data_IF_228028083595
#
_entry.id   IF_228028083595
#
_cell.length_a   1.000
_cell.length_b   1.000
_cell.length_c   1.000
_cell.angle_alpha   90.00
_cell.angle_beta   90.00
_cell.angle_gamma   90.00
#
_symmetry.space_group_name_H-M   'P 1'
#
loop_
_entity.id
_entity.type
_entity.pdbx_description
1 polymer ?
#
# COMPACT_ATOMS: atom_id res chain seq x y z
N UNK A 1 36.21 4.82 -11.11
CA UNK A 1 35.32 5.40 -11.84
C UNK A 1 33.63 5.66 -10.91
N UNK A 2 33.65 6.44 -10.03
CA UNK A 2 32.31 6.66 -9.00
C UNK A 2 31.17 7.20 -9.82
N UNK A 3 30.33 5.79 -9.46
CA UNK A 3 29.16 6.20 -10.25
C UNK A 3 28.25 7.37 -9.11
N UNK A 4 27.57 8.45 -9.53
CA UNK A 4 27.54 9.45 -8.82
C UNK A 4 26.20 9.00 -8.85
N UNK A 5 25.58 8.16 -8.17
CA UNK A 5 24.34 7.70 -7.90
C UNK A 5 23.43 9.06 -7.50
N UNK A 6 22.78 9.99 -8.54
CA UNK A 6 21.98 10.60 -8.17
C UNK A 6 20.73 10.08 -7.63
N UNK A 7 20.98 10.42 -6.00
CA UNK A 7 19.68 10.76 -5.25
C UNK A 7 18.69 10.98 -5.34
N UNK A 8 17.80 10.83 -6.72
CA UNK A 8 16.73 11.44 -6.62
C UNK A 8 15.70 11.39 -6.03
N UNK A 9 15.41 12.28 -4.72
CA UNK A 9 14.13 12.11 -4.42
C UNK A 9 12.84 12.29 -4.95
N UNK A 10 11.88 11.49 -4.63
CA UNK A 10 10.76 11.11 -5.23
C UNK A 10 9.76 12.46 -4.66
N UNK A 11 8.98 13.62 -5.81
CA UNK A 11 8.43 13.99 -5.06
C UNK A 11 7.35 13.77 -4.82
N UNK A 12 6.44 14.38 -3.53
CA UNK A 12 5.13 13.40 -3.12
C UNK A 12 3.75 13.57 -4.47
N UNK A 13 4.32 15.16 -4.88
CA UNK A 13 3.66 15.34 -6.69
C UNK A 13 3.03 14.08 -7.41
N UNK A 14 4.57 12.95 -7.13
CA UNK A 14 4.70 11.89 -7.93
C UNK A 14 4.29 10.81 -7.53
N UNK A 15 3.77 10.39 -6.07
CA UNK A 15 3.21 9.21 -6.02
C UNK A 15 1.80 9.20 -5.29
N UNK A 16 1.02 8.37 -5.75
CA UNK A 16 -0.20 8.22 -5.14
C UNK A 16 -0.24 7.34 -4.44
N UNK A 17 -0.62 6.95 -3.16
CA UNK A 17 -0.58 6.50 -1.88
C UNK A 17 -1.83 5.82 -2.05
N UNK A 18 -2.18 4.27 -2.07
CA UNK A 18 -3.47 3.53 -2.24
C UNK A 18 -3.18 2.89 -1.04
N UNK A 19 -4.88 2.74 -0.14
CA UNK A 19 -4.82 1.73 0.68
C UNK A 19 -5.86 1.02 0.58
N UNK A 20 -5.70 -0.40 0.09
CA UNK A 20 -6.60 -0.95 0.17
C UNK A 20 -7.57 -2.03 1.42
N UNK A 21 -8.66 -1.17 1.44
CA UNK A 21 -10.15 -1.68 2.56
C UNK A 21 -10.71 -2.64 2.12
N UNK A 22 -10.20 -3.66 1.46
CA UNK A 22 -11.15 -4.94 1.49
C UNK A 22 -10.28 -6.24 1.90
N UNK A 23 -11.20 -6.87 1.82
CA UNK A 23 -10.90 -8.63 2.43
C UNK A 23 -11.93 -9.08 3.10
N UNK A 24 -13.23 -9.71 3.26
CA UNK A 24 -13.75 -10.80 3.92
C UNK A 24 -13.17 -10.51 5.36
N UNK A 25 -13.67 -9.54 6.40
CA UNK A 25 -13.42 -9.45 7.63
C UNK A 25 -14.44 -10.42 8.39
N UNK A 26 -14.95 -11.58 8.15
CA UNK A 26 -15.90 -12.51 8.36
C UNK A 26 -15.54 -12.95 10.00
N UNK A 27 -14.18 -13.23 10.14
CA UNK A 27 -13.47 -13.06 11.34
C UNK A 27 -14.07 -12.32 13.11
N UNK A 28 -14.15 -10.83 12.15
CA UNK A 28 -14.22 -9.73 13.36
C UNK A 28 -15.73 -9.42 13.55
N UNK A 29 -16.76 -9.97 12.72
CA UNK A 29 -18.31 -9.45 12.78
C UNK A 29 -18.45 -7.83 12.88
N UNK A 30 -17.39 -7.26 12.11
CA UNK A 30 -17.47 -6.07 11.64
C UNK A 30 -16.37 -5.60 10.71
N UNK A 31 -16.30 -4.27 9.98
CA UNK A 31 -16.19 -3.59 9.10
C UNK A 31 -14.32 -3.48 9.88
N UNK A 32 -13.30 -4.21 10.04
CA UNK A 32 -11.91 -4.00 10.36
C UNK A 32 -11.44 -2.63 9.93
N UNK A 33 -11.34 -2.11 8.97
CA UNK A 33 -11.23 -0.93 8.17
C UNK A 33 -11.75 0.65 9.12
N UNK A 34 -13.05 0.57 9.81
CA UNK A 34 -13.71 1.06 10.55
C UNK A 34 -13.39 1.03 12.34
N UNK A 35 -13.28 -0.15 12.07
CA UNK A 35 -12.54 -0.54 14.23
C UNK A 35 -11.58 0.50 14.80
N UNK A 36 -11.74 0.98 16.04
CA UNK A 36 -10.76 1.82 16.57
C UNK A 36 -9.76 1.19 16.96
N UNK A 37 -8.51 2.31 16.09
CA UNK A 37 -7.23 1.84 16.96
C UNK A 37 -6.78 3.02 17.20
N UNK A 38 -6.22 2.44 18.88
CA UNK A 38 -5.85 4.24 20.08
C UNK A 38 -7.00 4.91 19.33
N UNK A 39 -8.21 4.40 19.65
CA UNK A 39 -9.47 5.89 19.50
C UNK A 39 -9.58 6.46 18.08
N UNK A 40 -8.73 5.83 16.94
CA UNK A 40 -9.00 6.20 15.48
C UNK A 40 -9.30 5.11 14.66
N UNK A 41 -10.47 5.95 14.15
CA UNK A 41 -10.53 4.21 12.81
C UNK A 41 -9.43 3.75 12.19
N UNK A 42 -8.77 2.85 11.73
CA UNK A 42 -7.79 1.97 11.20
C UNK A 42 -7.42 2.74 10.11
N UNK A 43 -8.62 2.55 9.11
CA UNK A 43 -8.01 3.21 7.67
C UNK A 43 -7.96 5.20 7.58
N UNK A 44 -8.24 5.51 8.89
CA UNK A 44 -7.75 7.06 9.24
C UNK A 44 -6.43 7.23 9.34
N UNK A 45 -6.10 6.22 10.26
CA UNK A 45 -4.75 6.37 10.98
C UNK A 45 -3.93 6.21 9.63
N UNK A 46 -4.24 5.09 8.71
CA UNK A 46 -3.29 4.15 7.70
C UNK A 46 -3.56 5.95 6.79
N UNK A 47 -3.95 6.45 6.20
CA UNK A 47 -4.19 7.58 5.83
C UNK A 47 -3.32 8.49 6.61
N UNK A 48 -3.69 9.04 6.96
CA UNK A 48 -2.68 9.85 8.37
C UNK A 48 -0.86 9.72 8.00
N UNK A 49 -0.94 8.25 8.55
CA UNK A 49 0.68 7.68 8.44
C UNK A 49 1.39 8.32 6.74
N UNK A 50 0.53 7.65 5.51
CA UNK A 50 1.05 7.82 4.31
C UNK A 50 0.49 9.37 3.93
N UNK A 51 -0.05 10.23 4.10
CA UNK A 51 -0.18 11.63 3.80
C UNK A 51 0.98 12.30 3.65
N UNK A 52 2.07 12.55 4.16
CA UNK A 52 3.09 13.24 4.64
C UNK A 52 4.04 12.92 3.35
N UNK A 53 3.71 11.76 2.48
CA UNK A 53 4.82 11.36 1.33
C UNK A 53 3.70 11.29 -0.11
N UNK A 54 2.24 11.50 0.55
CA UNK A 54 1.65 11.45 -0.48
C UNK A 54 1.25 12.44 -1.21
N UNK A 55 1.23 12.42 -2.98
CA UNK A 55 0.58 13.63 -3.39
C UNK A 55 -0.76 13.32 -3.93
N UNK A 56 -1.16 11.88 -4.01
CA UNK A 56 -2.59 11.33 -3.96
C UNK A 56 -3.04 10.38 -3.51
N UNK A 57 -4.34 10.83 -2.36
CA UNK A 57 -4.42 9.62 -1.50
C UNK A 57 -6.12 8.61 -1.78
N UNK A 58 -5.62 7.74 -2.35
CA UNK A 58 -6.64 6.65 -2.66
C UNK A 58 -7.42 5.65 -1.85
N UNK A 59 -8.39 5.39 -1.22
CA UNK A 59 -9.19 3.92 -0.91
C UNK A 59 -9.63 3.32 -1.85
N UNK A 60 -9.42 1.98 -1.85
CA UNK A 60 -10.25 0.83 -2.86
C UNK A 60 -10.71 0.12 -1.89
N UNK A 61 -11.67 -0.65 -2.36
CA UNK A 61 -12.66 -1.24 -1.73
C UNK A 61 -13.78 -1.88 -2.20
N UNK A 62 -14.04 -2.96 -2.25
CA UNK A 62 -15.51 -3.91 -2.42
C UNK A 62 -17.02 -2.79 -1.66
N UNK A 63 -16.56 -2.01 -0.78
CA UNK A 63 -18.11 -1.33 -0.02
C UNK A 63 -17.80 -0.22 0.03
N UNK A 64 -17.70 0.77 -1.29
CA UNK A 64 -17.37 2.52 -0.85
C UNK A 64 -18.16 2.99 -0.32
N UNK A 65 -19.41 2.69 -0.59
CA UNK A 65 -20.31 3.14 -0.14
C UNK A 65 -19.93 2.95 1.45
N UNK A 66 -20.04 2.58 2.24
CA UNK A 66 -19.16 2.29 3.86
C UNK A 66 -18.08 3.51 4.37
N UNK A 67 -16.98 3.65 2.84
CA UNK A 67 -16.30 4.52 3.71
C UNK A 67 -16.46 6.20 2.47
N UNK A 68 -17.45 6.45 2.16
CA UNK A 68 -17.37 7.40 1.73
C UNK A 68 -17.43 9.06 2.02
N UNK A 69 -17.88 8.65 3.80
CA UNK A 69 -17.23 9.52 4.83
C UNK A 69 -16.05 10.11 4.50
N UNK A 70 -15.33 9.03 4.46
CA UNK A 70 -13.43 9.93 4.11
C UNK A 70 -13.30 10.41 2.73
N UNK A 71 -14.23 10.93 1.98
CA UNK A 71 -14.00 12.19 0.93
C UNK A 71 -14.73 13.86 1.50
N UNK A 72 -15.11 13.65 2.98
CA UNK A 72 -15.22 14.63 3.45
C UNK A 72 -14.12 14.91 4.51
N UNK A 73 -13.44 14.10 4.68
CA UNK A 73 -12.39 14.21 5.50
C UNK A 73 -10.83 14.91 4.96
N UNK A 74 -9.39 15.64 5.35
CA UNK A 74 -8.51 15.62 5.37
C UNK A 74 -7.20 15.46 5.91
N UNK A 75 -6.47 14.51 5.06
CA UNK A 75 -5.13 13.99 6.04
C UNK A 75 -3.78 14.45 5.39
N UNK A 76 -2.84 15.36 5.95
CA UNK A 76 -2.17 16.50 5.41
C UNK A 76 -2.55 17.49 4.45
N UNK A 77 -3.28 17.96 4.68
CA UNK A 77 -4.38 18.89 3.43
C UNK A 77 -5.06 18.05 1.88
N UNK A 78 -4.95 16.53 2.14
CA UNK A 78 -5.03 15.65 1.11
C UNK A 78 -6.69 14.83 1.48
N UNK A 79 -7.53 15.08 0.71
CA UNK A 79 -8.91 14.19 0.16
C UNK A 79 -9.06 13.37 0.01
N UNK A 80 -9.16 11.99 0.35
CA UNK A 80 -9.11 10.75 -0.17
C UNK A 80 -9.95 10.43 -0.91
N UNK A 81 -9.52 9.82 -2.07
CA UNK A 81 -11.04 9.17 -3.20
C UNK A 81 -11.21 8.30 -2.61
N UNK A 82 -12.66 7.22 -2.73
CA UNK A 82 -12.82 6.68 -2.46
C UNK A 82 -13.69 5.65 -3.97
N UNK A 83 -12.73 4.32 -4.05
CA UNK A 83 -12.93 3.79 -5.07
C UNK A 83 -13.35 2.31 -5.05
N UNK A 84 -14.18 1.65 -5.80
CA UNK A 84 -14.89 0.48 -5.83
C UNK A 84 -13.79 -0.42 -6.74
N UNK A 85 -13.34 -1.85 -5.89
CA UNK A 85 -12.97 -2.59 -6.44
C UNK A 85 -13.10 -2.96 -7.74
N UNK A 86 -12.27 -3.44 -8.92
CA UNK A 86 -12.80 -3.69 -10.19
C UNK A 86 -13.61 -4.70 -9.53
N UNK A 87 -14.45 -5.51 -10.93
CA UNK A 87 -15.22 -6.44 -10.75
C UNK A 87 -13.95 -7.99 -11.08
N UNK A 88 -14.42 -9.17 -10.38
CA UNK A 88 -13.91 -10.05 -10.80
C UNK A 88 -13.73 -10.66 -9.64
N UNK A 89 -12.89 -12.13 -9.30
CA UNK A 89 -12.56 -12.93 -8.31
C UNK A 89 -11.82 -12.11 -7.24
N UNK A 90 -12.13 -12.56 -5.73
CA UNK A 90 -12.21 -11.39 -4.93
C UNK A 90 -10.35 -12.74 -4.42
N UNK A 91 -9.27 -11.73 -4.62
CA UNK A 91 -8.04 -11.89 -4.26
C UNK A 91 -6.77 -10.69 -4.33
N UNK A 92 -5.91 -10.94 -4.15
CA UNK A 92 -4.64 -9.68 -3.44
C UNK A 92 -4.21 -9.32 -4.89
N UNK A 93 -4.56 -10.10 -6.11
CA UNK A 93 -4.56 -9.20 -7.58
C UNK A 93 -5.17 -8.65 -7.56
N UNK A 94 -6.61 -8.69 -7.68
CA UNK A 94 -7.56 -7.92 -7.78
C UNK A 94 -7.56 -6.70 -7.02
N UNK A 95 -7.15 -6.55 -6.00
CA UNK A 95 -6.60 -5.54 -4.80
C UNK A 95 -5.59 -4.18 -5.56
N UNK A 96 -4.63 -5.59 -6.33
CA UNK A 96 -3.54 -4.44 -7.10
C UNK A 96 -3.46 -3.98 -7.92
N UNK A 97 -4.64 -4.55 -8.88
CA UNK A 97 -4.97 -4.34 -10.11
C UNK A 97 -6.44 -2.77 -9.63
N UNK A 98 -7.16 -3.19 -8.90
CA UNK A 98 -7.75 -1.80 -8.86
C UNK A 98 -7.24 -0.71 -8.06
N UNK A 99 -6.15 -0.78 -7.60
CA UNK A 99 -4.92 0.33 -6.79
C UNK A 99 -4.18 1.06 -8.19
N UNK A 100 -3.10 -0.17 -8.95
CA UNK A 100 -2.78 0.55 -10.56
C UNK A 100 -3.75 1.46 -10.78
N UNK A 101 -5.15 0.63 -10.88
CA UNK A 101 -6.40 0.99 -12.42
C UNK A 101 -6.78 2.95 -11.27
N UNK A 102 -6.75 3.06 -10.13
CA UNK A 102 -7.78 4.05 -9.33
C UNK A 102 -6.23 5.37 -9.18
N UNK A 103 -5.09 5.13 -8.63
CA UNK A 103 -4.06 5.59 -9.08
C UNK A 103 -4.25 6.62 -10.17
N UNK A 104 -3.67 8.20 -9.97
CA UNK A 104 -3.46 9.33 -11.08
C UNK A 104 -1.71 9.75 -11.37
N UNK A 105 -1.07 8.66 -10.63
CA UNK A 105 -0.13 9.14 -10.42
C UNK A 105 1.37 8.13 -10.72
N UNK A 106 2.15 8.45 -11.08
CA UNK A 106 3.29 7.86 -11.82
C UNK A 106 3.65 6.23 -11.28
N UNK A 107 3.78 7.03 -10.21
CA UNK A 107 4.66 5.72 -9.40
C UNK A 107 3.09 5.46 -7.84
N UNK A 108 2.39 4.54 -7.43
CA UNK A 108 1.60 4.06 -6.41
C UNK A 108 2.07 3.28 -5.41
N UNK A 109 2.21 3.97 -4.42
CA UNK A 109 2.16 3.26 -2.93
C UNK A 109 1.06 2.16 -2.55
N UNK A 110 1.05 0.86 -2.74
CA UNK A 110 -0.08 -0.31 -2.72
C UNK A 110 -0.10 -0.70 -0.84
N UNK A 111 -0.69 0.01 -0.43
CA UNK A 111 -0.68 -0.52 1.19
C UNK A 111 -2.37 -0.94 1.83
N UNK A 112 -2.24 -2.21 2.87
CA UNK A 112 -3.52 -2.64 3.11
C UNK A 112 -3.87 -1.84 4.31
N UNK A 113 -5.30 -1.52 4.42
CA UNK A 113 -5.57 -1.22 5.71
C UNK A 113 -5.19 -1.11 7.03
N UNK A 114 -4.98 -3.13 6.80
CA UNK A 114 -4.44 -3.64 8.49
C UNK A 114 -3.31 -3.51 8.96
N UNK A 115 -2.04 -2.11 8.35
CA UNK A 115 -0.98 -2.00 8.56
C UNK A 115 -0.82 -0.75 9.15
N UNK A 116 -1.48 -0.29 10.28
CA UNK A 116 -1.41 0.59 11.38
C UNK A 116 -0.28 1.20 11.48
N UNK A 117 1.11 0.77 11.20
CA UNK A 117 2.20 1.22 11.68
C UNK A 117 3.19 1.63 10.55
N UNK A 118 2.46 1.32 9.09
CA UNK A 118 3.02 1.78 7.60
C UNK A 118 3.88 2.78 8.07
N UNK A 119 5.03 3.16 7.63
CA UNK A 119 6.30 3.99 7.44
C UNK A 119 6.25 4.54 6.57
N UNK A 120 5.81 6.38 6.75
CA UNK A 120 5.88 7.17 5.34
C UNK A 120 7.51 7.07 5.17
N UNK A 121 8.21 7.09 5.86
CA UNK A 121 9.96 6.84 5.58
C UNK A 121 10.63 5.40 4.88
N UNK A 122 9.89 4.91 4.72
CA UNK A 122 9.88 3.22 4.01
C UNK A 122 9.05 3.71 2.77
N UNK A 123 7.85 3.56 2.85
CA UNK A 123 7.09 4.26 1.30
C UNK A 123 8.14 5.29 0.30
N UNK A 124 8.55 6.72 1.06
CA UNK A 124 9.79 7.17 0.54
C UNK A 124 10.70 6.65 -0.09
N UNK A 125 11.32 5.65 1.02
CA UNK A 125 12.82 5.26 0.67
C UNK A 125 12.33 3.92 -0.50
N UNK A 126 11.12 3.14 -1.05
CA UNK A 126 11.05 2.06 -1.96
C UNK A 126 10.74 3.11 -2.97
N UNK A 127 9.89 4.26 -3.17
CA UNK A 127 9.50 5.16 -4.21
C UNK A 127 11.12 6.00 -4.66
N UNK A 128 12.07 6.28 -4.14
CA UNK A 128 13.17 6.78 -4.73
C UNK A 128 14.19 5.57 -4.74
N UNK A 129 13.76 3.83 -4.44
CA UNK A 129 14.44 2.98 -5.38
C UNK A 129 14.16 2.72 -6.55
N UNK A 130 12.72 2.68 -6.80
CA UNK A 130 12.26 2.57 -7.84
C UNK A 130 12.47 3.33 -9.21
N UNK A 131 12.38 5.22 -8.60
CA UNK A 131 13.35 5.78 -9.44
C UNK A 131 14.66 5.91 -9.61
N UNK A 132 15.60 5.26 -8.77
CA UNK A 132 17.27 5.62 -9.07
C UNK A 132 17.74 4.25 -9.63
N UNK A 133 16.54 3.44 -9.73
CA UNK A 133 16.83 1.84 -10.18
C UNK A 133 16.27 1.31 -11.61
N UNK A 134 14.90 2.43 -11.79
CA UNK A 134 14.42 2.01 -13.13
C UNK A 134 13.68 1.10 -13.02
N UNK A 135 12.96 0.73 -11.85
CA UNK A 135 12.21 -0.19 -11.41
C UNK A 135 11.02 -0.34 -11.88
N UNK A 136 10.40 -1.48 -12.14
CA UNK A 136 8.98 -1.16 -11.84
C UNK A 136 8.59 -1.69 -11.06
N UNK A 137 9.02 -1.94 -9.95
CA UNK A 137 8.52 -2.47 -8.47
C UNK A 137 9.01 -2.89 -7.51
N UNK A 138 9.11 -2.04 -6.32
CA UNK A 138 10.30 -2.08 -5.15
C UNK A 138 9.38 -2.96 -4.11
N UNK A 139 9.49 -3.96 -3.81
CA UNK A 139 8.86 -5.28 -2.52
C UNK A 139 10.30 -4.74 -1.57
N UNK A 140 9.60 -4.74 0.02
CA UNK A 140 9.61 -5.17 0.93
C UNK A 140 10.04 -7.13 1.09
N UNK A 141 11.19 -7.24 1.69
CA UNK A 141 11.04 -8.82 2.07
C UNK A 141 12.20 -8.87 2.63
N UNK A 142 11.00 -9.48 4.44
CA UNK A 142 11.39 -10.01 5.18
C UNK A 142 11.59 -11.40 5.45
N UNK A 143 12.14 -12.34 6.27
CA UNK A 143 12.71 -13.57 6.59
C UNK A 143 10.82 -14.26 6.26
N UNK A 144 9.36 -14.05 6.79
CA UNK A 144 8.43 -14.17 6.37
C UNK A 144 8.06 -13.99 4.65
N UNK A 145 8.60 -13.66 4.15
CA UNK A 145 8.38 -13.21 2.49
C UNK A 145 8.59 -11.98 2.46
N UNK A 146 7.81 -11.43 0.73
CA UNK A 146 7.72 -10.39 -0.17
C UNK A 146 6.24 -9.66 0.60
N UNK A 147 6.59 -8.40 1.04
CA UNK A 147 5.15 -7.48 1.11
C UNK A 147 5.04 -6.98 0.08
N UNK A 148 3.77 -7.21 -0.88
CA UNK A 148 3.15 -6.77 -1.95
C UNK A 148 2.07 -5.70 -1.81
N UNK A 149 1.56 -5.84 -0.67
CA UNK A 149 0.45 -4.77 -0.04
C UNK A 149 1.28 -3.45 0.89
N UNK A 150 2.72 -3.61 0.81
CA UNK A 150 3.51 -2.71 1.65
C UNK A 150 4.54 -1.92 0.27
N UNK A 151 4.29 -2.11 -1.07
CA UNK A 151 5.41 -2.16 -2.19
C UNK A 151 4.79 -0.59 -2.80
N UNK A 152 5.85 0.06 -3.45
CA UNK A 152 5.61 0.84 -4.69
C UNK A 152 5.62 0.63 -6.10
N UNK A 153 4.80 0.93 -6.61
CA UNK A 153 4.71 0.04 -8.59
C UNK A 153 4.96 1.11 -8.86
N UNK A 154 5.47 1.06 -10.20
CA UNK A 154 5.49 2.08 -11.74
C UNK A 154 4.13 1.79 -12.07
N UNK A 155 3.39 3.33 -12.10
CA UNK A 155 1.93 2.70 -12.76
C UNK A 155 2.21 2.03 -14.52
N UNK A 156 2.63 2.75 -15.03
CA UNK A 156 2.55 2.75 -16.49
C UNK A 156 2.93 1.27 -16.71
N UNK A 157 3.84 0.10 -16.00
CA UNK A 157 4.56 -0.70 -16.54
C UNK A 157 3.65 -1.92 -15.74
N UNK A 158 3.48 -1.63 -14.59
CA UNK A 158 2.65 -2.89 -13.29
C UNK A 158 0.81 -2.73 -13.83
N UNK A 159 0.02 -1.62 -14.31
CA UNK A 159 -0.89 -1.80 -14.83
C UNK A 159 -1.89 -2.72 -15.58
N UNK A 160 -1.11 -2.86 -16.85
CA UNK A 160 -1.06 -3.53 -18.05
C UNK A 160 -1.08 -5.09 -17.52
N UNK A 161 -0.06 -5.22 -16.95
CA UNK A 161 0.12 -6.55 -16.50
C UNK A 161 -0.77 -7.16 -15.38
N UNK A 162 -1.45 -6.78 -14.72
CA UNK A 162 -2.32 -6.39 -13.43
C UNK A 162 -3.50 -6.88 -14.48
N UNK A 163 -4.03 -5.70 -15.29
CA UNK A 163 -4.86 -6.17 -16.03
C UNK A 163 -5.21 -7.47 -16.41
N UNK A 164 -4.13 -7.43 -17.76
CA UNK A 164 -4.03 -9.09 -18.14
C UNK A 164 -4.30 -10.56 -16.82
N UNK A 165 -3.27 -10.55 -15.94
CA UNK A 165 -3.49 -11.49 -15.34
C UNK A 165 -4.91 -12.07 -14.47
N UNK A 166 -5.78 -10.51 -14.26
CA UNK A 166 -7.02 -10.70 -13.81
C UNK A 166 -8.11 -11.12 -14.76
N UNK A 167 -8.05 -10.91 -16.17
CA UNK A 167 -8.83 -11.54 -16.93
C UNK A 167 -8.44 -13.20 -17.40
N UNK A 168 -7.18 -13.32 -16.90
CA UNK A 168 -6.51 -15.05 -16.96
C UNK A 168 -7.41 -15.52 -15.77
N UNK A 169 -7.89 -14.91 -14.70
CA UNK A 169 -7.90 -15.43 -13.57
C UNK A 169 -6.72 -16.07 -12.58
N UNK A 170 -5.51 -15.35 -12.78
CA UNK A 170 -4.42 -15.69 -12.39
C UNK A 170 -4.27 -14.61 -11.10
N UNK A 171 -4.64 -15.39 -9.65
CA UNK A 171 -4.93 -14.26 -7.87
C UNK A 171 -3.29 -14.40 -7.56
N UNK A 172 -2.47 -14.82 -8.24
CA UNK A 172 -0.61 -14.77 -7.36
C UNK A 172 -0.11 -13.77 -7.64
N UNK A 173 -0.22 -12.81 -7.12
CA UNK A 173 1.22 -11.90 -7.31
C UNK A 173 2.57 -11.59 -7.45
N UNK A 174 2.97 -12.89 -7.08
CA UNK A 174 4.22 -13.57 -7.56
C UNK A 174 4.12 -12.98 -9.39
N UNK A 175 3.07 -13.69 -9.81
CA UNK A 175 2.78 -13.82 -11.67
C UNK A 175 3.02 -12.62 -11.66
N UNK A 176 2.49 -11.53 -11.50
CA UNK A 176 2.83 -10.01 -11.70
C UNK A 176 4.33 -9.72 -11.88
N UNK A 177 5.18 -9.74 -10.36
CA UNK A 177 6.30 -9.68 -9.89
C UNK A 177 7.06 -10.22 -11.40
N UNK A 178 7.33 -11.42 -11.36
CA UNK A 178 7.93 -12.62 -12.19
C UNK A 178 7.98 -11.81 -13.89
N UNK A 179 7.01 -10.25 -14.22
CA UNK A 179 6.66 -10.25 -15.59
C UNK A 179 7.50 -8.57 -15.60
N UNK A 180 7.85 -8.10 -14.64
CA UNK A 180 8.05 -6.45 -14.63
C UNK A 180 9.91 -6.24 -13.64
N UNK A 181 10.45 -5.27 -14.02
CA UNK A 181 11.83 -5.39 -13.33
C UNK A 181 11.12 -4.78 -11.99
N UNK A 182 11.35 -6.06 -10.98
CA UNK A 182 11.23 -5.98 -9.51
C UNK A 182 12.81 -5.78 -9.19
N UNK A 183 12.58 -5.04 -8.08
CA UNK A 183 13.80 -4.78 -6.80
C UNK A 183 13.15 -5.03 -5.09
N UNK A 184 14.03 -5.74 -4.63
CA UNK A 184 13.48 -5.79 -3.39
C UNK A 184 14.68 -5.18 -2.35
N UNK A 185 13.64 -4.94 -0.80
CA UNK A 185 14.64 -4.22 0.30
C UNK A 185 14.07 -5.35 0.80
N UNK A 186 15.74 -5.41 1.47
CA UNK A 186 15.51 -6.25 2.76
C UNK A 186 15.85 -6.16 4.32
N UNK A 187 15.77 -6.64 5.37
CA UNK A 187 15.40 -6.45 6.37
C UNK A 187 16.46 -5.25 6.62
N UNK A 188 17.99 -5.53 6.80
CA UNK A 188 18.35 -4.40 7.01
C UNK A 188 17.89 -2.89 6.42
N UNK A 189 18.34 -3.11 5.28
CA UNK A 189 17.70 -1.89 4.78
C UNK A 189 15.95 -1.32 4.79
N UNK A 190 15.55 -2.20 5.58
CA UNK A 190 13.76 -1.58 5.82
C UNK A 190 14.08 -1.22 7.51
N UNK A 191 15.27 -1.53 8.09
CA UNK A 191 14.95 -1.08 9.68
C UNK A 191 16.30 -0.13 9.40
N UNK A 192 16.68 0.40 8.52
CA UNK A 192 17.80 1.81 7.75
C UNK A 192 16.69 2.41 8.02
N UNK A 193 15.47 2.21 7.13
CA UNK A 193 14.54 3.22 6.04
C UNK A 193 13.37 3.61 7.19
N UNK A 194 12.94 2.43 7.93
CA UNK A 194 11.79 2.75 9.27
C UNK A 194 11.99 3.02 10.33
N UNK A 195 13.48 2.30 10.69
CA UNK A 195 13.53 2.06 12.11
C UNK A 195 13.17 0.87 12.95
N UNK A 196 12.18 0.05 12.14
CA UNK A 196 11.63 -1.20 12.62
C UNK A 196 11.50 -2.08 11.27
N UNK A 197 11.14 -3.03 11.80
CA UNK A 197 9.80 -3.88 11.06
C UNK A 197 8.52 -3.93 10.89
N UNK A 198 8.16 -2.70 12.14
CA UNK A 198 6.93 -2.94 12.99
C UNK A 198 5.61 -2.11 11.89
N UNK A 199 6.53 -2.00 10.67
CA UNK A 199 5.74 -1.39 9.24
C UNK A 199 4.57 -2.31 8.80
N UNK A 200 4.91 -3.78 8.81
CA UNK A 200 4.39 -4.85 8.05
C UNK A 200 3.25 -5.45 9.39
N UNK A 201 3.31 -5.16 10.43
CA UNK A 201 2.55 -5.81 11.70
C UNK A 201 0.95 -5.94 11.21
N UNK A 202 0.17 -6.70 11.23
CA UNK A 202 -1.06 -6.81 10.46
C UNK A 202 -1.81 -6.81 11.88
N UNK A 203 -3.29 -5.94 12.09
CA UNK A 203 -4.00 -6.61 12.73
C UNK A 203 -5.44 -7.33 11.85
N UNK A 204 -5.87 -8.33 12.21
CA UNK A 204 -6.29 -9.31 11.27
C UNK A 204 -7.80 -9.60 12.96
N UNK A 205 -7.46 -10.21 14.53
CA UNK A 205 -8.47 -10.30 14.97
C UNK A 205 -8.27 -9.19 16.41
N UNK A 206 -9.49 -8.84 17.02
CA UNK A 206 -9.65 -8.10 18.49
C UNK A 206 -8.24 -8.35 19.02
N UNK A 207 -7.77 -9.33 19.48
CA UNK A 207 -6.60 -9.88 20.38
C UNK A 207 -5.21 -9.12 19.56
N UNK A 208 -5.04 -9.39 18.24
CA UNK A 208 -3.99 -8.45 17.93
C UNK A 208 -4.53 -6.82 17.26
N UNK A 209 -5.33 -6.36 17.56
CA UNK A 209 -5.92 -4.78 17.74
C UNK A 209 -5.26 -5.02 19.28
N UNK A 210 -5.30 -5.39 20.25
CA UNK A 210 -5.30 -4.93 21.42
C UNK A 210 -3.87 -5.19 21.84
N UNK A 211 -2.79 -6.35 21.51
CA UNK A 211 -1.27 -6.27 21.09
C UNK A 211 -0.67 -5.11 20.37
N UNK A 212 -1.44 -4.87 19.84
CA UNK A 212 -0.39 -4.00 18.73
C UNK A 212 -1.26 -2.64 19.13
N UNK A 213 -1.85 -2.04 20.01
CA UNK A 213 -2.32 -0.69 20.59
C UNK A 213 -1.58 -0.42 21.56
N UNK A 214 -0.60 -1.12 22.40
CA UNK A 214 -0.15 -1.63 22.67
C UNK A 214 1.83 -1.28 22.55
N UNK A 215 1.43 -1.07 21.27
CA UNK A 215 2.97 -0.63 20.67
C UNK A 215 2.93 0.29 19.70
N UNK A 216 1.99 1.22 20.56
CA UNK A 216 1.73 2.18 19.36
C UNK A 216 1.52 3.58 20.01
#
# INVERSE_FOLDING_TARGET
MGVVCRMTTVRRADLSCVVQAGGLSSRMGCDKARMAFCGEPLIERVLGRLAPVAGELVVTTSRSSELAYLEERAFGGLVPRVVADLEGSAGAMRGIASSLAAARLPLVAIVACDMPFVSPELIGALANRVEAEALDVCVPCEERGIEPLCAVWRRAACAPVAQELLSCDRQRIRCLINRVQAGYMDEPQIVKAAGSTLCFENVNTPEEFAAAELLA
#
